data_IF_306226275748
#
_entry.id   IF_306226275748
#
_cell.length_a   1.000
_cell.length_b   1.000
_cell.length_c   1.000
_cell.angle_alpha   90.00
_cell.angle_beta   90.00
_cell.angle_gamma   90.00
#
_symmetry.space_group_name_H-M   'P 1'
#
loop_
_entity.id
_entity.type
_entity.pdbx_description
1 polymer ?
#
# COMPACT_ATOMS: atom_id res chain seq x y z
N UNK A 1 -12.04 -5.31 -16.76
CA UNK A 1 -11.89 -4.06 -15.39
C UNK A 1 -12.32 -4.70 -13.92
N UNK A 2 -13.21 -5.32 -13.30
CA UNK A 2 -12.99 -5.71 -12.07
C UNK A 2 -11.86 -6.88 -12.00
N UNK A 3 -11.48 -7.95 -12.72
CA UNK A 3 -10.29 -9.24 -12.73
C UNK A 3 -9.03 -8.14 -13.41
N UNK A 4 -8.89 -6.95 -13.74
CA UNK A 4 -7.58 -6.29 -13.97
C UNK A 4 -7.34 -5.46 -12.78
N UNK A 5 -8.58 -4.67 -12.31
CA UNK A 5 -8.47 -3.92 -10.65
C UNK A 5 -8.04 -4.96 -9.87
N UNK A 6 -8.25 -5.88 -9.07
CA UNK A 6 -7.72 -7.00 -8.94
C UNK A 6 -6.66 -7.56 -8.71
N UNK A 7 -5.67 -7.82 -10.35
CA UNK A 7 -4.72 -7.76 -10.43
C UNK A 7 -3.36 -6.19 -10.06
N UNK A 8 -3.89 -5.30 -10.48
CA UNK A 8 -3.52 -3.70 -10.30
C UNK A 8 -3.51 -4.09 -8.54
N UNK A 9 -4.21 -3.86 -7.61
CA UNK A 9 -4.16 -3.89 -6.54
C UNK A 9 -3.35 -4.93 -5.57
N UNK A 10 -2.87 -6.26 -5.94
CA UNK A 10 -2.20 -7.35 -5.93
C UNK A 10 -0.87 -6.54 -5.86
N UNK A 11 -0.78 -5.77 -7.29
CA UNK A 11 0.79 -5.77 -7.39
C UNK A 11 1.26 -4.30 -6.44
N UNK A 12 0.03 -3.75 -6.13
CA UNK A 12 0.56 -2.15 -5.42
C UNK A 12 0.53 -2.88 -3.90
N UNK A 13 0.16 -4.18 -3.52
CA UNK A 13 0.19 -4.11 -2.30
C UNK A 13 1.62 -4.90 -1.98
N UNK A 14 2.17 -6.25 -3.23
CA UNK A 14 3.39 -6.27 -3.10
C UNK A 14 4.57 -5.66 -2.96
N UNK A 15 4.11 -4.24 -4.01
CA UNK A 15 5.10 -3.18 -4.37
C UNK A 15 5.48 -2.33 -2.58
N UNK A 16 3.88 -2.26 -1.58
CA UNK A 16 4.07 -1.85 -0.18
C UNK A 16 4.83 -2.62 0.54
N UNK A 17 4.72 -3.89 0.55
CA UNK A 17 5.56 -4.68 1.35
C UNK A 17 6.63 -4.41 1.05
N UNK A 18 7.70 -4.49 0.29
CA UNK A 18 8.62 -4.46 -0.13
C UNK A 18 9.56 -3.48 0.26
N UNK A 19 8.26 -2.07 0.24
CA UNK A 19 9.04 -0.68 0.62
C UNK A 19 8.37 -0.81 2.08
N UNK A 20 7.76 -1.20 2.38
CA UNK A 20 7.72 -0.66 3.66
C UNK A 20 8.41 -0.92 5.15
N UNK A 21 10.02 -1.73 4.81
CA UNK A 21 10.56 -1.99 5.70
C UNK A 21 12.17 -0.44 5.37
N UNK A 22 11.52 0.22 4.65
CA UNK A 22 12.60 1.22 3.75
C UNK A 22 11.56 2.34 4.81
N UNK A 23 11.90 2.96 5.71
CA UNK A 23 11.25 3.43 6.14
C UNK A 23 10.05 4.63 5.37
N UNK A 24 9.11 3.69 5.10
CA UNK A 24 7.97 3.74 4.44
C UNK A 24 7.03 5.49 3.61
N UNK A 25 7.90 6.52 4.54
CA UNK A 25 7.94 8.14 4.06
C UNK A 25 8.87 8.41 2.86
N UNK A 26 9.92 7.20 2.33
CA UNK A 26 10.68 7.90 1.19
C UNK A 26 10.55 7.40 0.16
N UNK A 27 9.89 6.16 -0.19
CA UNK A 27 8.98 5.99 -1.18
C UNK A 27 7.75 6.40 -1.65
N UNK A 28 6.80 6.55 -0.53
CA UNK A 28 5.31 7.38 -1.03
C UNK A 28 5.51 8.73 -1.58
N UNK A 29 6.28 9.33 -1.44
CA UNK A 29 6.53 10.95 -1.77
C UNK A 29 7.33 11.08 -3.13
N UNK A 30 7.88 10.06 -3.34
CA UNK A 30 7.97 9.43 -5.03
C UNK A 30 7.35 8.98 -6.14
N UNK A 31 5.87 8.29 -5.40
CA UNK A 31 5.21 7.68 -6.14
C UNK A 31 4.28 8.72 -6.75
N UNK A 32 4.27 8.33 -8.29
CA UNK A 32 3.07 8.82 -8.80
C UNK A 32 1.51 9.03 -8.48
N UNK A 33 0.97 10.31 -7.78
CA UNK A 33 -0.47 10.13 -7.29
C UNK A 33 -1.73 10.15 -8.67
N UNK A 34 -1.60 8.54 -9.14
CA UNK A 34 -2.53 8.75 -10.32
C UNK A 34 -4.07 8.19 -9.53
N UNK A 35 -5.19 8.23 -10.64
CA UNK A 35 -6.18 7.73 -9.91
C UNK A 35 -5.86 6.29 -9.84
N UNK A 36 -5.16 5.33 -10.75
CA UNK A 36 -5.12 3.69 -10.22
C UNK A 36 -4.36 3.76 -8.72
N UNK A 37 -3.32 4.38 -8.67
CA UNK A 37 -2.98 4.27 -7.51
C UNK A 37 -4.23 4.83 -6.28
N UNK A 38 -4.64 5.82 -6.26
CA UNK A 38 -5.43 5.98 -5.17
C UNK A 38 -6.87 4.68 -5.34
N UNK A 39 -7.31 4.69 -6.57
CA UNK A 39 -8.03 3.13 -6.16
C UNK A 39 -7.85 1.89 -5.63
N UNK A 40 -6.40 1.65 -6.00
CA UNK A 40 -5.69 0.39 -5.63
C UNK A 40 -5.66 0.68 -4.16
N UNK A 41 -5.13 1.43 -3.80
CA UNK A 41 -4.73 2.15 -2.02
C UNK A 41 -6.22 1.82 -1.62
N UNK A 42 -7.28 2.50 -1.79
CA UNK A 42 -8.25 2.57 -1.92
C UNK A 42 -9.25 1.09 -1.37
N UNK A 43 -8.98 0.55 -2.33
CA UNK A 43 -9.13 -1.19 -2.42
C UNK A 43 -8.42 -1.59 -1.02
N UNK A 44 -6.88 -1.36 -1.26
CA UNK A 44 -6.63 -2.40 0.29
C UNK A 44 -6.81 -1.78 1.45
N UNK A 45 -7.11 -0.62 1.74
CA UNK A 45 -7.47 -0.01 2.74
C UNK A 45 -8.71 -0.74 3.20
N UNK A 46 -9.78 -0.61 2.35
CA UNK A 46 -11.09 -1.59 2.56
C UNK A 46 -10.68 -3.01 2.92
N UNK A 47 -9.97 -3.46 2.41
CA UNK A 47 -9.30 -5.22 2.61
C UNK A 47 -8.86 -4.60 4.46
N UNK A 48 -8.37 -3.82 4.90
CA UNK A 48 -7.90 -3.51 6.26
C UNK A 48 -6.16 -4.31 5.69
N UNK A 49 -5.85 -4.15 4.49
CA UNK A 49 -4.01 -4.70 4.69
C UNK A 49 -3.61 -3.74 4.56
N UNK A 50 -3.63 -2.49 4.19
CA UNK A 50 -2.67 -1.14 4.34
C UNK A 50 -3.69 -0.09 5.35
N UNK A 51 -2.82 0.85 5.85
CA UNK A 51 -2.65 2.36 6.53
C UNK A 51 -2.40 3.29 5.61
N UNK A 52 -3.14 4.45 5.50
CA UNK A 52 -2.22 5.98 4.93
C UNK A 52 -2.50 6.85 6.45
N UNK A 53 -1.15 6.79 6.80
CA UNK A 53 -1.21 8.09 8.20
C UNK A 53 -0.47 9.16 7.61
N UNK A 54 -1.37 10.39 7.85
CA UNK A 54 -0.91 11.97 7.84
C UNK A 54 -0.83 12.25 8.88
N UNK A 55 0.64 13.16 9.32
CA UNK A 55 0.89 13.67 10.56
C UNK A 55 0.92 15.29 9.91
N UNK A 56 0.82 16.28 10.92
CA UNK A 56 0.48 17.87 10.78
C UNK A 56 2.08 17.95 10.96
N UNK A 57 3.24 17.63 10.99
CA UNK A 57 4.87 17.38 11.05
C UNK A 57 5.43 16.63 9.83
N UNK A 58 4.91 15.81 9.62
CA UNK A 58 5.40 15.16 8.65
C UNK A 58 4.62 14.20 7.52
N UNK A 59 5.75 14.26 6.36
CA UNK A 59 5.05 13.81 4.92
C UNK A 59 4.11 12.56 5.17
N UNK A 60 2.42 12.23 4.18
CA UNK A 60 1.94 10.88 4.51
C UNK A 60 2.59 9.96 3.85
N UNK A 61 2.53 8.64 4.71
CA UNK A 61 3.05 7.40 4.55
C UNK A 61 2.08 6.46 4.57
N UNK A 62 2.54 5.45 3.71
CA UNK A 62 1.44 3.96 4.19
C UNK A 62 2.74 3.04 5.04
N UNK A 63 1.47 2.33 6.03
CA UNK A 63 1.78 1.08 6.34
C UNK A 63 1.42 0.00 6.29
N UNK A 64 1.45 -1.32 6.36
CA UNK A 64 0.91 -2.47 6.62
C UNK A 64 0.26 -2.55 7.75
N UNK A 65 -1.15 -3.16 8.22
CA UNK A 65 -1.95 -3.22 8.98
C UNK A 65 -0.93 -4.76 9.77
N UNK A 66 -1.40 -4.90 10.97
CA UNK A 66 -1.29 -6.59 11.20
C UNK A 66 -1.66 -7.51 10.32
N UNK A 67 -2.72 -7.31 9.62
CA UNK A 67 -3.22 -8.42 8.45
C UNK A 67 -2.72 -8.28 7.11
N UNK A 68 -2.52 -7.32 7.10
CA UNK A 68 -1.68 -7.31 5.91
C UNK A 68 -0.11 -7.48 6.17
N UNK A 69 0.60 -7.71 7.06
CA UNK A 69 1.51 -7.97 7.32
C UNK A 69 1.93 -9.41 7.47
N UNK A 70 0.98 -10.32 8.09
CA UNK A 70 0.81 -11.18 8.22
C UNK A 70 0.37 -12.46 6.59
N UNK A 71 -0.44 -11.26 6.03
CA UNK A 71 -0.65 -11.63 4.36
C UNK A 71 0.75 -11.90 3.69
N UNK A 72 2.04 -10.52 3.95
CA UNK A 72 2.95 -10.57 2.89
C UNK A 72 3.48 -11.81 3.68
N UNK A 73 3.45 -12.45 4.74
CA UNK A 73 4.82 -13.12 5.02
C UNK A 73 3.79 -14.38 3.92
N UNK A 74 2.81 -14.72 4.15
CA UNK A 74 2.26 -16.14 3.30
C UNK A 74 2.53 -15.24 1.87
N UNK A 75 2.47 -14.62 1.07
CA UNK A 75 3.17 -14.26 0.06
C UNK A 75 4.43 -14.46 -0.30
N UNK A 76 5.17 -14.80 0.64
CA UNK A 76 6.76 -14.94 0.34
C UNK A 76 7.51 -13.47 -0.60
N UNK A 77 6.36 -11.88 0.57
CA UNK A 77 7.18 -10.81 -0.05
C UNK A 77 7.80 -10.04 1.37
#
# INVERSE_FOLDING_TARGET
MKKELAASSLKMFEFICNNSDVTGRLWYSKLPMTSTFHNDCRILINLGLIEVKSAQTHPTYIRLTNKGSDLSKGLNV
#
